data_IF_828958193177
#
_entry.id   IF_828958193177
#
_cell.length_a   1.000
_cell.length_b   1.000
_cell.length_c   1.000
_cell.angle_alpha   90.00
_cell.angle_beta   90.00
_cell.angle_gamma   90.00
#
_symmetry.space_group_name_H-M   'P 1'
#
loop_
_entity.id
_entity.type
_entity.pdbx_description
1 polymer ?
#
# COMPACT_ATOMS: atom_id res chain seq x y z
N UNK A 1 22.26 1.35 -8.68
CA UNK A 1 20.86 2.43 -9.24
C UNK A 1 19.75 1.35 -8.24
N UNK A 2 18.58 1.89 -7.48
CA UNK A 2 17.97 1.19 -7.08
C UNK A 2 16.44 1.95 -8.15
N UNK A 3 15.51 0.57 -8.15
CA UNK A 3 14.36 0.64 -8.36
C UNK A 3 13.55 0.76 -7.08
N UNK A 4 12.54 1.35 -6.40
CA UNK A 4 11.73 1.18 -5.63
C UNK A 4 10.29 0.96 -5.45
N UNK A 5 9.58 0.90 -5.13
CA UNK A 5 8.26 0.61 -4.49
C UNK A 5 7.62 1.14 -3.18
N UNK A 6 6.19 1.65 -2.90
CA UNK A 6 6.04 2.12 -1.63
C UNK A 6 4.25 1.35 -1.72
N UNK A 7 4.18 0.19 -1.09
CA UNK A 7 3.47 -0.77 -1.03
C UNK A 7 2.50 -0.15 0.57
N UNK A 8 1.28 0.16 0.53
CA UNK A 8 0.32 0.04 1.57
C UNK A 8 -1.22 0.44 1.50
N UNK A 9 -1.67 0.21 2.18
CA UNK A 9 -3.26 1.26 1.79
C UNK A 9 -3.11 2.39 1.82
N UNK A 10 -4.42 2.98 1.17
CA UNK A 10 -4.74 4.05 1.20
C UNK A 10 -4.98 5.28 2.90
N UNK A 11 -4.73 6.44 2.99
CA UNK A 11 -4.26 6.76 4.12
C UNK A 11 -3.72 5.91 5.50
N UNK A 12 -2.86 4.89 4.94
CA UNK A 12 -1.78 4.54 6.01
C UNK A 12 -0.67 5.48 6.23
N UNK A 13 -0.74 6.44 5.73
CA UNK A 13 -0.16 7.79 5.42
C UNK A 13 1.64 7.90 4.74
N UNK A 14 1.12 7.17 3.75
CA UNK A 14 2.20 6.69 2.41
C UNK A 14 2.50 8.37 1.96
N UNK A 15 1.84 8.99 1.99
CA UNK A 15 2.58 10.11 1.66
C UNK A 15 4.36 10.90 1.74
N UNK A 16 4.13 10.33 3.52
CA UNK A 16 5.46 10.00 3.97
C UNK A 16 6.30 10.00 3.37
N UNK A 17 6.57 8.68 3.12
CA UNK A 17 7.92 8.35 2.58
C UNK A 17 7.71 8.23 1.19
N UNK A 18 6.56 8.87 0.61
CA UNK A 18 6.70 9.94 -0.97
C UNK A 18 7.40 10.74 -1.37
N UNK A 19 7.08 11.34 -0.34
CA UNK A 19 7.52 12.98 -0.11
C UNK A 19 9.54 12.91 0.42
N UNK A 20 9.47 11.70 1.77
CA UNK A 20 10.89 11.55 1.83
C UNK A 20 11.95 11.52 0.61
N UNK A 21 11.16 10.22 -0.41
CA UNK A 21 12.03 9.39 -1.35
C UNK A 21 12.07 10.96 -2.31
N UNK A 22 11.10 11.84 -3.09
CA UNK A 22 11.50 12.98 -3.89
C UNK A 22 12.32 13.53 -3.09
N UNK A 23 12.36 14.54 -2.18
CA UNK A 23 13.19 14.90 -1.18
C UNK A 23 14.22 14.61 -0.90
N UNK A 24 14.63 13.23 -1.13
CA UNK A 24 15.99 12.66 -1.39
C UNK A 24 16.28 12.17 -2.45
N UNK A 25 16.22 12.54 -3.45
CA UNK A 25 16.43 12.79 -4.72
C UNK A 25 15.87 11.35 -6.21
N UNK A 26 15.08 10.80 -5.17
CA UNK A 26 14.71 9.42 -6.05
C UNK A 26 13.77 10.18 -6.94
N UNK A 27 13.75 9.74 -8.66
CA UNK A 27 12.62 9.97 -9.46
C UNK A 27 11.66 9.13 -9.11
N UNK A 28 10.49 9.77 -9.05
CA UNK A 28 9.22 9.21 -8.65
C UNK A 28 8.46 9.13 -10.00
N UNK A 29 8.42 9.35 -10.67
CA UNK A 29 7.98 9.44 -12.39
C UNK A 29 7.38 11.21 -12.64
N UNK A 30 7.13 11.16 -14.03
CA UNK A 30 7.08 12.67 -14.38
C UNK A 30 6.28 13.11 -13.96
N UNK A 31 4.88 12.93 -12.91
CA UNK A 31 3.80 13.35 -12.93
C UNK A 31 3.09 12.63 -11.80
N UNK A 32 3.53 13.56 -10.33
CA UNK A 32 3.09 13.37 -8.84
C UNK A 32 1.57 14.12 -8.86
N UNK A 33 0.63 13.74 -7.81
CA UNK A 33 -0.52 14.81 -7.39
C UNK A 33 0.02 15.06 -6.00
N UNK A 34 -0.55 16.16 -5.07
CA UNK A 34 -0.02 16.18 -3.70
C UNK A 34 0.55 15.40 -2.99
N UNK A 35 -0.47 13.92 -2.90
CA UNK A 35 -0.18 13.04 -2.34
C UNK A 35 1.66 12.04 -2.27
N UNK A 36 2.19 12.47 -3.59
CA UNK A 36 2.96 11.89 -3.95
C UNK A 36 2.61 10.59 -5.07
N UNK A 37 1.95 10.65 -4.86
CA UNK A 37 1.18 9.10 -6.17
C UNK A 37 1.41 9.99 -7.46
N UNK A 38 1.86 8.94 -8.08
CA UNK A 38 2.71 8.54 -9.62
C UNK A 38 1.00 8.59 -10.32
N UNK A 39 0.76 9.95 -11.34
CA UNK A 39 -0.33 9.65 -12.23
C UNK A 39 -0.12 10.09 -13.65
N UNK A 40 -0.92 9.62 -14.17
CA UNK A 40 -2.11 9.42 -14.90
C UNK A 40 -2.19 8.01 -13.98
N UNK A 41 -3.22 7.26 -13.10
CA UNK A 41 -3.15 5.71 -12.31
C UNK A 41 -3.86 5.01 -13.24
N UNK A 42 -4.60 5.77 -14.27
CA UNK A 42 -5.80 4.70 -14.87
C UNK A 42 -5.31 3.46 -15.12
N UNK A 43 -4.11 3.08 -15.89
CA UNK A 43 -3.38 1.97 -16.29
C UNK A 43 -3.26 0.85 -15.40
N UNK A 44 -2.98 1.53 -14.10
CA UNK A 44 -2.86 0.92 -12.93
C UNK A 44 -4.21 0.19 -12.09
N UNK A 45 -5.01 1.13 -12.08
CA UNK A 45 -6.35 0.90 -12.01
C UNK A 45 -6.93 -0.44 -12.73
N UNK A 46 -6.92 -0.19 -14.33
CA UNK A 46 -7.10 -1.32 -14.97
C UNK A 46 -6.67 -2.47 -14.60
N UNK A 47 -5.37 -2.43 -14.43
CA UNK A 47 -4.71 -3.68 -14.18
C UNK A 47 -4.88 -4.46 -13.12
N UNK A 48 -5.34 -3.57 -11.64
CA UNK A 48 -6.16 -4.15 -10.80
C UNK A 48 -7.12 -4.76 -10.83
N UNK A 49 -7.93 -4.35 -12.31
CA UNK A 49 -9.22 -5.41 -12.60
C UNK A 49 -8.74 -5.88 -13.10
N UNK A 50 -8.04 -6.33 -14.04
CA UNK A 50 -7.34 -8.08 -14.88
C UNK A 50 -6.68 -8.58 -13.72
N UNK A 51 -6.09 -8.40 -12.74
CA UNK A 51 -5.28 -9.06 -11.65
C UNK A 51 -6.64 -9.85 -11.05
N UNK A 52 -7.74 -8.89 -10.47
CA UNK A 52 -8.86 -8.70 -9.90
C UNK A 52 -9.63 -10.62 -10.47
N UNK A 53 -9.65 -10.52 -11.33
CA UNK A 53 -10.34 -11.86 -12.38
C UNK A 53 -10.26 -13.13 -11.42
N UNK A 54 -9.40 -13.52 -11.29
CA UNK A 54 -8.20 -14.41 -10.83
C UNK A 54 -8.34 -14.95 -9.24
N UNK A 55 -9.03 -13.96 -9.05
CA UNK A 55 -8.90 -13.80 -7.11
C UNK A 55 -10.73 -14.42 -6.59
N UNK A 56 -10.86 -15.38 -6.00
CA UNK A 56 -11.99 -16.31 -5.94
C UNK A 56 -12.44 -16.16 -4.16
N UNK A 57 -13.53 -15.30 -4.60
CA UNK A 57 -14.33 -14.62 -3.59
C UNK A 57 -14.79 -16.23 -2.90
N UNK A 58 -14.82 -16.78 -1.55
CA UNK A 58 -15.06 -17.73 -0.46
C UNK A 58 -16.47 -17.37 -0.15
N UNK A 59 -16.91 -16.09 0.38
CA UNK A 59 -17.64 -15.92 1.06
C UNK A 59 -17.37 -15.13 2.16
N UNK A 60 -18.36 -14.64 3.29
CA UNK A 60 -18.08 -13.78 4.14
C UNK A 60 -16.59 -12.27 3.76
N UNK A 61 -15.24 -13.07 4.76
CA UNK A 61 -14.31 -11.90 4.66
C UNK A 61 -13.13 -12.96 4.15
N UNK A 62 -13.33 -13.79 3.59
CA UNK A 62 -12.34 -14.94 2.80
C UNK A 62 -11.94 -15.04 1.19
N UNK A 63 -10.81 -15.00 0.89
CA UNK A 63 -10.26 -14.96 -0.91
C UNK A 63 -9.20 -15.77 -0.97
N UNK A 64 -8.83 -16.19 -1.81
CA UNK A 64 -7.81 -17.18 -2.31
C UNK A 64 -7.48 -16.50 -3.27
N UNK A 65 -5.88 -16.32 -2.66
CA UNK A 65 -4.92 -15.89 -4.06
C UNK A 65 -3.78 -16.67 -4.56
N UNK A 66 -4.38 -18.16 -4.21
CA UNK A 66 -3.27 -19.09 -4.49
C UNK A 66 -2.52 -18.89 -6.02
N UNK A 67 -4.06 -19.03 -6.46
CA UNK A 67 -3.34 -19.28 -8.09
C UNK A 67 -2.63 -17.50 -8.83
N UNK A 68 -2.60 -16.68 -8.06
CA UNK A 68 -1.88 -15.23 -8.11
C UNK A 68 -0.13 -15.98 -8.73
N UNK A 69 0.08 -16.70 -7.22
CA UNK A 69 1.38 -17.31 -7.42
C UNK A 69 1.94 -18.06 -8.46
N UNK A 70 1.34 -18.96 -8.81
CA UNK A 70 1.66 -19.89 -9.70
C UNK A 70 1.54 -19.94 -11.50
N UNK A 71 0.27 -19.30 -11.46
CA UNK A 71 -0.31 -19.12 -12.78
C UNK A 71 0.56 -17.68 -13.87
N UNK A 72 0.74 -18.14 -15.14
CA UNK A 72 0.92 -17.29 -16.00
C UNK A 72 0.39 -15.97 -15.39
N UNK A 73 0.99 -14.83 -15.75
CA UNK A 73 0.61 -13.24 -15.69
C UNK A 73 -0.08 -13.20 -17.32
N UNK A 74 -1.46 -12.39 -16.91
CA UNK A 74 -2.06 -12.35 -18.00
C UNK A 74 -1.49 -11.23 -19.12
N UNK A 75 -1.26 -11.17 -20.03
CA UNK A 75 -0.56 -10.39 -20.86
C UNK A 75 -1.00 -8.97 -20.62
N UNK A 76 -2.43 -8.70 -20.39
CA UNK A 76 -3.36 -7.36 -20.70
C UNK A 76 -2.51 -6.81 -19.47
N UNK A 77 -1.84 -7.43 -18.29
CA UNK A 77 -2.02 -6.61 -17.32
C UNK A 77 -0.24 -6.33 -16.99
N UNK A 78 0.60 -7.21 -17.51
CA UNK A 78 1.77 -6.87 -18.25
C UNK A 78 1.87 -5.42 -19.15
N UNK A 79 1.09 -5.60 -20.09
CA UNK A 79 0.75 -4.68 -21.27
C UNK A 79 0.64 -2.95 -20.36
N UNK A 80 -0.45 -3.30 -19.63
CA UNK A 80 -0.94 -1.76 -18.39
C UNK A 80 0.26 -1.70 -17.19
N UNK A 81 0.82 -2.79 -16.99
CA UNK A 81 1.94 -2.08 -16.02
C UNK A 81 3.07 -1.87 -16.53
N UNK A 82 3.82 -2.14 -17.71
CA UNK A 82 4.72 -1.96 -18.79
C UNK A 82 4.24 -0.11 -19.15
N UNK A 83 2.94 0.23 -19.82
CA UNK A 83 3.06 1.50 -20.16
C UNK A 83 2.79 2.44 -19.14
N UNK A 84 1.96 2.26 -18.01
CA UNK A 84 2.07 2.91 -16.57
C UNK A 84 3.39 3.22 -15.53
N UNK A 85 4.44 2.19 -16.08
CA UNK A 85 5.93 2.45 -15.43
C UNK A 85 6.98 2.81 -17.02
N UNK A 86 6.49 2.89 -17.81
CA UNK A 86 7.51 3.52 -18.41
C UNK A 86 8.43 4.48 -18.54
N UNK A 87 7.68 5.59 -17.94
CA UNK A 87 8.37 6.88 -17.81
C UNK A 87 9.46 6.52 -16.55
N UNK A 88 9.36 5.54 -15.30
CA UNK A 88 10.10 5.09 -14.38
C UNK A 88 10.73 4.00 -14.99
N UNK A 89 10.86 3.26 -15.88
CA UNK A 89 11.92 2.24 -15.85
C UNK A 89 12.63 2.78 -16.93
N UNK A 90 12.11 3.68 -18.17
CA UNK A 90 12.85 4.07 -19.01
C UNK A 90 14.11 5.30 -18.28
N UNK A 91 13.78 6.24 -17.33
CA UNK A 91 14.62 7.43 -16.44
C UNK A 91 15.70 6.54 -16.02
N UNK A 92 16.98 7.67 -16.15
CA UNK A 92 18.26 7.29 -16.02
C UNK A 92 18.75 7.61 -14.58
N UNK A 93 18.18 8.12 -14.14
CA UNK A 93 18.14 8.47 -12.34
C UNK A 93 18.88 7.29 -11.58
N UNK A 94 19.74 7.88 -11.15
CA UNK A 94 20.04 6.30 -10.22
C UNK A 94 19.21 5.69 -9.08
N UNK A 95 18.85 6.60 -8.33
CA UNK A 95 17.31 5.93 -7.65
C UNK A 95 15.93 6.34 -8.65
N UNK A 96 15.40 5.68 -8.71
CA UNK A 96 13.65 5.78 -8.90
C UNK A 96 13.26 4.90 -8.64
N UNK A 97 11.76 5.40 -9.01
CA UNK A 97 10.38 4.15 -8.08
C UNK A 97 9.19 4.72 -8.35
N UNK A 98 7.98 4.43 -7.75
CA UNK A 98 6.82 4.22 -8.15
C UNK A 98 5.94 4.58 -6.52
N UNK A 99 5.18 5.51 -6.42
CA UNK A 99 4.52 5.14 -5.41
C UNK A 99 2.82 5.56 -5.86
N UNK A 100 1.86 4.64 -5.56
CA UNK A 100 0.47 4.67 -5.85
C UNK A 100 -0.57 3.42 -4.84
N UNK A 101 -1.02 3.81 -4.15
CA UNK A 101 -1.54 2.50 -2.96
C UNK A 101 -2.44 1.62 -3.82
N UNK A 102 -3.05 1.68 -4.50
CA UNK A 102 -3.43 0.62 -5.55
C UNK A 102 -2.47 -0.44 -5.94
N UNK A 103 -1.38 0.14 -6.02
CA UNK A 103 -0.33 -0.80 -6.21
C UNK A 103 -0.64 -2.37 -5.36
N UNK A 104 -1.00 -2.03 -4.05
CA UNK A 104 -1.19 -2.86 -2.89
C UNK A 104 -2.01 -4.13 -3.68
N UNK A 105 -3.09 -4.05 -4.13
CA UNK A 105 -4.40 -4.63 -4.75
C UNK A 105 -3.40 -5.56 -5.63
N UNK A 106 -2.38 -5.51 -6.77
CA UNK A 106 -1.73 -6.08 -8.00
C UNK A 106 -0.04 -6.67 -7.21
N UNK A 107 0.10 -6.70 -5.59
CA UNK A 107 1.24 -6.70 -5.32
C UNK A 107 1.79 -8.66 -5.59
N UNK A 108 0.59 -9.35 -5.70
CA UNK A 108 1.02 -10.15 -6.32
C UNK A 108 2.00 -10.12 -7.29
N UNK A 109 1.57 -10.17 -8.63
CA UNK A 109 1.99 -9.48 -9.90
C UNK A 109 3.24 -8.82 -10.03
N UNK A 110 2.87 -7.74 -9.45
CA UNK A 110 4.32 -6.64 -9.40
C UNK A 110 5.40 -7.36 -8.64
N UNK A 111 5.50 -8.26 -7.75
CA UNK A 111 6.82 -9.10 -6.59
C UNK A 111 6.96 -9.75 -8.33
N UNK A 112 6.51 -10.49 -9.15
CA UNK A 112 7.08 -11.05 -9.54
C UNK A 112 7.28 -10.53 -10.74
N UNK A 113 6.88 -10.05 -11.28
CA UNK A 113 7.62 -8.97 -12.72
C UNK A 113 8.88 -8.38 -12.02
N UNK A 114 9.05 -7.76 -11.04
CA UNK A 114 9.92 -7.19 -10.28
C UNK A 114 10.55 -7.74 -9.15
N UNK A 115 11.29 -8.84 -9.45
CA UNK A 115 11.42 -9.39 -8.16
C UNK A 115 12.53 -9.03 -7.55
N UNK A 116 13.44 -8.38 -7.73
CA UNK A 116 14.90 -7.76 -7.28
C UNK A 116 14.93 -6.05 -6.97
N UNK A 117 13.38 -5.37 -6.90
CA UNK A 117 13.14 -4.30 -6.05
C UNK A 117 13.26 -4.14 -4.89
N UNK A 118 13.43 -2.43 -4.38
CA UNK A 118 13.27 -2.57 -3.02
C UNK A 118 11.79 -1.77 -2.65
N UNK A 119 11.28 -2.83 -1.67
CA UNK A 119 9.86 -3.11 -1.39
C UNK A 119 9.60 -2.20 -0.11
N UNK A 120 9.30 -1.28 0.03
CA UNK A 120 8.88 -0.38 1.11
C UNK A 120 7.58 -0.48 1.39
N UNK A 121 6.57 -1.53 2.55
CA UNK A 121 5.74 -2.19 2.76
C UNK A 121 5.60 -0.89 4.21
N UNK A 122 4.02 -0.01 3.98
CA UNK A 122 4.23 0.98 4.77
C UNK A 122 2.64 0.58 5.89
N UNK A 123 2.70 0.16 6.97
CA UNK A 123 1.82 -0.11 7.63
C UNK A 123 0.99 1.05 8.90
N UNK A 124 -0.17 1.33 8.84
CA UNK A 124 -0.75 2.27 10.05
C UNK A 124 -1.54 1.35 11.04
N UNK A 125 -2.10 1.72 11.85
CA UNK A 125 -3.15 1.43 12.47
C UNK A 125 -4.33 1.39 11.57
N UNK A 126 -4.81 -0.14 11.97
CA UNK A 126 -6.52 -0.48 10.92
C UNK A 126 -7.19 0.96 11.31
N UNK A 127 -7.65 1.38 12.61
CA UNK A 127 -8.72 1.62 12.97
C UNK A 127 -8.79 3.43 12.96
N UNK A 128 -7.00 3.89 12.52
CA UNK A 128 -6.77 5.56 12.02
C UNK A 128 -6.98 4.95 10.44
N UNK A 129 -6.79 4.13 10.18
CA UNK A 129 -6.84 4.27 8.53
C UNK A 129 -8.55 4.19 8.43
N UNK A 130 -9.37 3.51 8.70
CA UNK A 130 -10.87 3.46 8.35
C UNK A 130 -11.20 5.23 8.36
N UNK A 131 -10.89 6.00 8.78
CA UNK A 131 -11.23 7.14 9.11
C UNK A 131 -11.57 8.16 8.65
N UNK A 132 -11.20 7.67 6.54
CA UNK A 132 -11.06 8.51 5.80
C UNK A 132 -11.27 8.48 4.31
N UNK A 133 -12.00 8.62 3.56
CA UNK A 133 -12.36 8.44 2.16
C UNK A 133 -11.15 7.99 1.35
N UNK A 134 -10.98 6.58 0.74
CA UNK A 134 -10.21 6.54 -0.37
C UNK A 134 -10.76 5.72 -1.46
N UNK A 135 -10.12 5.92 -2.68
CA UNK A 135 -10.55 4.97 -3.74
C UNK A 135 -10.91 3.88 -3.39
N UNK A 136 -9.64 2.99 -2.97
CA UNK A 136 -9.59 1.21 -2.41
C UNK A 136 -10.92 0.84 -1.69
N UNK A 137 -11.32 2.31 -1.01
CA UNK A 137 -12.56 1.76 0.15
C UNK A 137 -13.70 0.77 -0.33
N UNK A 138 -14.13 0.44 -1.77
CA UNK A 138 -15.02 0.21 -2.63
C UNK A 138 -14.22 -1.03 -3.29
N UNK A 139 -13.91 -2.35 -2.97
CA UNK A 139 -13.42 -3.22 -3.30
C UNK A 139 -14.16 -3.41 -5.01
N UNK A 140 -15.30 -3.42 -5.08
CA UNK A 140 -16.20 -3.55 -6.51
C UNK A 140 -15.51 -2.99 -7.67
N UNK A 141 -14.85 -1.51 -7.44
CA UNK A 141 -14.38 -0.52 -8.05
C UNK A 141 -13.42 -0.99 -8.92
N UNK A 142 -12.88 -2.25 -8.16
CA UNK A 142 -11.82 -2.88 -8.83
C UNK A 142 -12.05 -4.28 -9.26
N UNK A 143 -13.25 -4.73 -9.04
CA UNK A 143 -13.69 -6.20 -9.58
C UNK A 143 -13.10 -7.43 -8.53
N UNK A 144 -13.49 -7.08 -7.19
CA UNK A 144 -13.04 -7.82 -6.34
C UNK A 144 -14.63 -7.73 -5.75
N UNK A 145 -14.57 -9.10 -5.37
CA UNK A 145 -15.94 -9.90 -5.11
C UNK A 145 -15.99 -9.77 -3.36
N UNK A 146 -16.95 -8.84 -2.64
CA UNK A 146 -17.01 -9.26 -1.36
C UNK A 146 -18.68 -9.02 -1.00
N UNK A 147 -19.11 -9.39 0.14
CA UNK A 147 -20.23 -8.71 0.94
C UNK A 147 -20.27 -7.40 1.36
N UNK A 148 -21.41 -6.90 0.75
CA UNK A 148 -21.72 -5.29 0.61
C UNK A 148 -22.40 -4.92 1.96
N UNK A 149 -21.67 -3.96 2.39
CA UNK A 149 -22.01 -3.03 3.89
C UNK A 149 -22.39 -1.54 3.06
N UNK A 150 -23.99 -1.30 3.71
CA UNK A 150 -23.46 0.46 3.64
C UNK A 150 -23.53 1.13 4.69
N UNK A 151 -22.52 0.08 5.74
CA UNK A 151 -21.54 0.46 6.51
C UNK A 151 -20.36 1.06 6.07
N UNK A 152 -20.10 2.46 6.12
CA UNK A 152 -19.13 3.11 5.42
C UNK A 152 -17.39 2.76 6.08
N UNK A 153 -17.51 2.66 7.26
CA UNK A 153 -16.06 2.06 8.12
C UNK A 153 -16.35 0.63 7.53
N UNK A 154 -17.19 -0.41 8.16
CA UNK A 154 -16.78 -1.34 8.00
C UNK A 154 -16.64 -2.00 6.72
N UNK A 155 -17.44 -1.38 5.66
CA UNK A 155 -16.40 -1.08 4.20
C UNK A 155 -14.55 -1.40 4.03
N UNK A 156 -14.79 0.15 4.83
CA UNK A 156 -12.87 0.56 4.43
C UNK A 156 -12.40 -0.84 5.84
N UNK A 157 -12.95 -1.24 6.69
CA UNK A 157 -12.61 -1.94 7.13
C UNK A 157 -12.35 -3.66 6.64
N UNK A 158 -13.02 -4.00 5.69
CA UNK A 158 -13.64 -5.22 4.76
C UNK A 158 -12.49 -4.77 3.71
N UNK A 159 -11.99 -3.41 2.81
CA UNK A 159 -11.06 -3.25 2.17
C UNK A 159 -9.62 -3.11 2.79
N UNK A 160 -9.30 -2.64 3.76
CA UNK A 160 -7.88 -3.22 4.80
C UNK A 160 -7.65 -4.38 4.52
N UNK A 161 -8.86 -5.23 4.88
CA UNK A 161 -8.54 -6.84 5.71
C UNK A 161 -7.94 -7.45 3.98
N UNK A 162 -8.73 -7.12 3.47
CA UNK A 162 -8.66 -7.61 2.20
C UNK A 162 -7.17 -7.02 1.16
N UNK A 163 -6.73 -6.13 1.69
CA UNK A 163 -5.37 -5.86 1.21
C UNK A 163 -4.13 -6.23 1.89
N UNK A 164 -4.56 -6.83 3.58
CA UNK A 164 -3.48 -7.47 4.51
C UNK A 164 -3.67 -8.65 4.12
N UNK A 165 -4.41 -9.19 3.89
CA UNK A 165 -4.21 -10.95 3.44
C UNK A 165 -3.67 -11.36 2.38
N UNK A 166 -4.28 -10.45 0.80
CA UNK A 166 -3.10 -10.43 -0.01
C UNK A 166 -1.57 -10.39 0.34
N UNK A 167 -1.10 -9.34 1.00
CA UNK A 167 -0.08 -8.99 1.33
C UNK A 167 0.82 -9.78 2.29
N UNK A 168 -0.27 -10.97 3.14
CA UNK A 168 0.65 -11.97 3.72
C UNK A 168 0.65 -13.45 2.75
N UNK A 169 -0.57 -13.19 2.29
CA UNK A 169 -0.29 -14.50 1.34
C UNK A 169 0.79 -14.58 0.29
N UNK A 170 0.95 -13.32 -0.50
CA UNK A 170 2.13 -12.86 -1.39
C UNK A 170 3.70 -13.62 -0.81
N UNK A 171 4.24 -14.13 -1.22
CA UNK A 171 5.80 -15.01 -0.99
C UNK A 171 6.40 -13.35 -0.73
N UNK A 172 7.22 -13.13 0.54
CA UNK A 172 8.09 -12.11 0.77
C UNK A 172 9.27 -11.88 -0.31
N UNK A 173 9.18 -10.69 -1.35
CA UNK A 173 10.45 -10.21 -2.15
C UNK A 173 11.95 -10.41 -1.17
N UNK A 174 13.16 -10.55 -1.99
CA UNK A 174 14.17 -10.75 -1.36
C UNK A 174 14.74 -8.89 -1.33
N UNK A 175 14.17 -7.98 -0.92
CA UNK A 175 14.55 -6.76 -0.98
C UNK A 175 13.65 -6.17 -0.17
N UNK A 176 12.88 -6.02 1.22
CA UNK A 176 11.56 -5.72 1.33
C UNK A 176 11.57 -4.81 3.08
N UNK A 177 10.90 -4.03 3.37
CA UNK A 177 11.17 -3.56 4.37
C UNK A 177 9.74 -3.36 4.98
N UNK A 178 9.46 -3.66 6.62
CA UNK A 178 8.11 -2.88 6.72
C UNK A 178 8.23 -1.32 7.44
N UNK A 179 8.00 -0.49 7.48
CA UNK A 179 8.07 1.07 7.93
C UNK A 179 6.38 1.26 9.00
N UNK A 180 5.93 1.11 10.12
CA UNK A 180 4.88 1.36 11.04
C UNK A 180 4.79 3.00 10.38
N UNK A 181 3.65 3.89 9.98
CA UNK A 181 3.44 5.42 10.02
C UNK A 181 4.11 5.72 11.72
N UNK A 182 3.38 5.20 12.55
CA UNK A 182 3.74 5.80 13.74
C UNK A 182 4.68 5.77 14.43
N UNK A 183 5.66 4.84 14.08
CA UNK A 183 7.02 4.92 14.27
C UNK A 183 7.75 5.88 13.42
N UNK A 184 7.52 6.03 12.17
CA UNK A 184 8.14 7.37 11.29
C UNK A 184 7.58 8.41 12.02
N UNK A 185 6.55 8.24 12.37
CA UNK A 185 5.61 10.06 12.80
C UNK A 185 6.77 10.51 14.20
N UNK A 186 6.84 9.68 15.29
CA UNK A 186 6.96 9.40 16.49
C UNK A 186 8.79 9.19 16.98
N UNK A 187 9.55 8.50 16.00
CA UNK A 187 10.63 7.81 16.17
C UNK A 187 11.34 8.15 15.27
N UNK A 188 10.97 9.15 14.27
CA UNK A 188 11.34 9.77 12.70
C UNK A 188 13.28 9.40 12.35
N UNK A 189 14.11 9.59 13.75
CA UNK A 189 15.35 9.77 13.61
C UNK A 189 15.76 8.12 13.34
N UNK A 190 15.22 7.21 13.88
CA UNK A 190 15.85 5.68 13.88
C UNK A 190 14.93 5.16 12.58
N UNK A 191 13.24 5.70 12.24
CA UNK A 191 12.64 5.04 11.31
C UNK A 191 13.73 5.82 9.96
N UNK A 192 13.98 7.05 9.57
CA UNK A 192 15.13 6.88 8.71
C UNK A 192 16.19 6.45 8.53
N UNK A 193 16.92 6.66 9.58
CA UNK A 193 18.13 5.20 10.00
C UNK A 193 17.94 4.22 8.95
N UNK A 194 16.89 3.49 9.50
CA UNK A 194 16.83 2.12 8.99
C UNK A 194 16.25 1.88 7.65
N UNK A 195 15.39 2.53 7.29
CA UNK A 195 15.39 3.19 6.17
C UNK A 195 16.89 3.61 4.98
N UNK A 196 17.70 4.07 5.65
CA UNK A 196 18.56 4.55 4.67
C UNK A 196 19.54 3.35 4.49
N UNK A 197 19.61 2.52 5.55
CA UNK A 197 20.24 1.41 5.79
C UNK A 197 19.75 0.80 4.52
N UNK A 198 18.39 -0.11 4.65
CA UNK A 198 17.81 -0.63 4.03
C UNK A 198 17.89 -0.02 2.34
N UNK A 199 17.82 1.24 1.54
CA UNK A 199 17.43 1.72 0.63
C UNK A 199 19.38 1.88 0.28
N UNK A 200 20.16 2.02 0.39
CA UNK A 200 21.51 2.09 0.87
C UNK A 200 22.13 4.16 0.39
N UNK A 201 21.52 4.68 0.76
CA UNK A 201 21.49 6.30 0.35
C UNK A 201 20.61 7.19 1.36
N UNK A 202 21.31 8.53 1.52
CA UNK A 202 21.08 8.96 2.73
C UNK A 202 19.57 9.63 2.30
N UNK A 203 18.72 9.72 3.57
CA UNK A 203 17.17 10.31 3.16
C UNK A 203 17.01 11.92 4.04
N UNK A 204 16.35 12.39 2.81
CA UNK A 204 15.95 13.45 3.56
C UNK A 204 14.57 13.73 4.49
N UNK A 205 14.88 14.50 5.61
CA UNK A 205 14.16 14.45 6.52
C UNK A 205 12.96 15.43 6.64
N UNK A 206 11.91 15.05 6.41
CA UNK A 206 10.19 15.66 6.01
C UNK A 206 9.74 16.63 7.97
N UNK A 207 9.04 17.45 7.24
CA UNK A 207 7.84 17.70 8.36
C UNK A 207 6.99 16.83 9.05
N UNK A 208 6.98 15.96 9.92
CA UNK A 208 5.36 15.17 10.40
C UNK A 208 4.72 16.01 11.35
N UNK A 209 3.68 15.33 10.76
CA UNK A 209 3.01 16.00 12.67
C UNK A 209 2.32 15.03 13.33
N UNK A 210 2.47 14.80 14.99
CA UNK A 210 2.22 13.84 15.60
C UNK A 210 0.54 13.72 15.82
N UNK A 211 -0.34 14.62 15.77
CA UNK A 211 -1.44 14.65 16.01
C UNK A 211 -2.33 13.68 15.10
N UNK A 212 -1.54 13.20 13.44
CA UNK A 212 -1.57 12.54 12.66
C UNK A 212 -1.55 11.01 13.15
N UNK A 213 -1.02 10.40 14.52
CA UNK A 213 -1.39 9.11 14.82
C UNK A 213 -2.01 9.26 15.76
N UNK A 214 -2.97 8.51 15.95
CA UNK A 214 -3.95 7.53 16.92
C UNK A 214 -5.24 8.52 16.98
N UNK A 215 -5.90 9.23 15.54
CA UNK A 215 -6.83 9.69 15.94
C UNK A 215 -8.13 9.25 15.96
N UNK A 216 -8.03 7.89 15.91
CA UNK A 216 -9.25 6.98 15.97
C UNK A 216 -9.63 7.21 17.45
N UNK A 217 -9.01 7.57 18.58
CA UNK A 217 -9.07 7.86 19.87
C UNK A 217 -10.11 9.16 20.26
N UNK A 218 -10.15 10.03 19.58
CA UNK A 218 -10.82 11.16 19.85
C UNK A 218 -12.04 11.48 18.87
N UNK A 219 -11.81 10.54 17.58
CA UNK A 219 -13.35 10.45 16.81
C UNK A 219 -14.10 9.56 17.47
N UNK A 220 -15.54 11.13 17.10
CA UNK A 220 -16.61 10.67 17.99
C UNK A 220 -17.69 9.66 17.89
N UNK A 221 -16.82 8.51 16.87
CA UNK A 221 -18.00 7.69 16.24
C UNK A 221 -19.08 7.77 15.60
N UNK A 222 -19.54 9.15 15.08
CA UNK A 222 -20.96 9.29 14.33
C UNK A 222 -20.97 8.77 12.76
N UNK A 223 -19.32 8.45 12.41
CA UNK A 223 -19.24 7.56 10.55
C UNK A 223 -19.40 5.84 11.18
N UNK A 224 -19.19 5.68 12.06
CA UNK A 224 -19.53 4.26 12.67
C UNK A 224 -18.56 3.68 13.59
N UNK A 225 -18.23 2.58 14.08
CA UNK A 225 -17.41 1.83 14.78
C UNK A 225 -15.99 1.78 14.00
N UNK A 226 -14.60 1.94 15.06
CA UNK A 226 -13.47 1.81 13.93
C UNK A 226 -12.48 0.68 14.43
N UNK A 227 -13.16 -0.22 15.58
CA UNK A 227 -12.69 -1.22 16.04
C UNK A 227 -13.91 -2.39 15.49
N UNK A 228 -12.74 -3.25 14.77
CA UNK A 228 -13.57 -5.06 13.94
C UNK A 228 -12.69 -6.33 14.09
N UNK A 229 -13.10 -7.16 14.93
CA UNK A 229 -12.72 -8.12 15.36
C UNK A 229 -11.39 -8.90 14.64
N UNK A 230 -11.38 -8.76 13.39
CA UNK A 230 -10.55 -9.14 12.33
C UNK A 230 -9.69 -8.35 12.65
N UNK A 231 -9.34 -7.40 12.82
CA UNK A 231 -8.03 -6.83 12.84
C UNK A 231 -7.59 -7.37 14.10
N UNK A 232 -7.86 -7.87 15.09
CA UNK A 232 -6.44 -8.20 16.40
C UNK A 232 -5.94 -8.52 16.10
N UNK A 233 -5.43 -9.61 14.91
CA UNK A 233 -4.23 -10.30 14.95
C UNK A 233 -3.48 -9.80 13.87
N UNK A 234 -3.71 -9.25 12.92
CA UNK A 234 -3.16 -8.03 12.45
C UNK A 234 -2.87 -6.84 13.26
N UNK A 235 -3.15 -6.43 14.15
CA UNK A 235 -2.58 -5.37 15.25
C UNK A 235 -1.95 -5.90 15.60
N UNK A 236 -2.08 -7.09 16.25
CA UNK A 236 -0.62 -7.49 17.36
C UNK A 236 0.25 -8.30 16.82
N UNK A 237 0.57 -8.60 15.09
CA UNK A 237 1.68 -8.40 14.73
C UNK A 237 2.36 -7.50 14.52
N UNK A 238 1.58 -6.32 14.27
CA UNK A 238 2.00 -5.22 13.92
C UNK A 238 2.41 -4.36 15.18
N UNK A 239 2.28 -4.92 16.53
CA UNK A 239 2.60 -4.13 17.66
C UNK A 239 1.74 -2.84 17.92
N UNK A 240 0.25 -3.29 17.87
CA UNK A 240 -0.38 -2.41 17.77
C UNK A 240 -1.36 -3.21 19.03
N UNK A 241 -1.55 -2.08 20.19
CA UNK A 241 -2.85 -2.10 21.06
C UNK A 241 -4.19 -3.12 20.74
N UNK A 242 -4.12 -3.99 20.92
CA UNK A 242 -5.68 -4.46 20.86
C UNK A 242 -6.96 -4.16 22.40
N UNK A 243 -6.65 -3.18 22.37
CA UNK A 243 -7.99 -2.32 23.56
C UNK A 243 -9.07 -2.00 22.47
#
# INVERSE_FOLDING_TARGET
>A
MSLITVIGRGHSGTRAISHTLYASGVFMGHTLNRSGDKVPPQKLYDACRVMAKYVKWKGGLEWDFSVLHDMDIDPEFEDLIGEYLADVTGDRSEHKGWKLPETTLIYPWIVRMFPDIKYIHWIRDPRDSILSGHKTDDLSDFGIEYEWTDNIRQRRAISWKYQYELMKATPKPKDWVLVRFEDFVLQQQQALANLQAFLGFPLGRIIVREDAVGRWKTDDKSDGEYMFDFFANAMAENGYEVE
#
